data_IF_103960981759
#
_entry.id   IF_103960981759
#
_cell.length_a   1.000
_cell.length_b   1.000
_cell.length_c   1.000
_cell.angle_alpha   90.00
_cell.angle_beta   90.00
_cell.angle_gamma   90.00
#
_symmetry.space_group_name_H-M   'P 1'
#
loop_
_entity.id
_entity.type
_entity.pdbx_description
1 polymer ?
#
# COMPACT_ATOMS: atom_id res chain seq x y z
N UNK A 1 0.62 9.90 20.51
CA UNK A 1 -0.03 9.31 19.13
C UNK A 1 -1.61 9.04 19.53
N UNK A 2 -2.46 8.94 18.39
CA UNK A 2 -3.78 8.43 18.65
C UNK A 2 -4.19 6.52 18.74
N UNK A 3 -4.93 6.62 19.79
CA UNK A 3 -5.07 4.96 19.95
C UNK A 3 -5.80 4.08 18.89
N UNK A 4 -4.94 2.92 18.35
CA UNK A 4 -5.43 2.30 17.10
C UNK A 4 -6.78 1.81 17.30
N UNK A 5 -7.53 1.58 16.20
CA UNK A 5 -8.97 0.87 16.36
C UNK A 5 -8.37 -1.12 16.25
N UNK A 6 -9.40 -1.37 17.11
CA UNK A 6 -9.57 -3.15 17.39
C UNK A 6 -9.30 -3.43 15.91
N UNK A 7 -8.60 -5.04 16.26
CA UNK A 7 -7.91 -5.38 14.66
C UNK A 7 -8.78 -6.76 14.71
N UNK A 8 -9.36 -7.23 13.85
CA UNK A 8 -10.29 -8.41 14.20
C UNK A 8 -9.05 -9.10 12.60
N UNK A 9 -8.62 -10.09 12.73
CA UNK A 9 -8.03 -11.13 11.75
C UNK A 9 -9.31 -11.98 11.43
N UNK A 10 -9.47 -12.42 10.27
CA UNK A 10 -10.33 -13.33 9.60
C UNK A 10 -9.51 -13.64 8.17
N UNK A 11 -8.97 -15.12 8.32
CA UNK A 11 -8.39 -15.93 7.09
C UNK A 11 -6.91 -15.40 6.91
N UNK A 12 -6.27 -14.51 7.36
CA UNK A 12 -5.09 -13.58 6.81
C UNK A 12 -5.24 -11.80 6.38
N UNK A 13 -6.93 -11.84 6.81
CA UNK A 13 -7.14 -10.13 6.38
C UNK A 13 -7.39 -9.97 7.73
N UNK A 14 -6.91 -8.70 7.89
CA UNK A 14 -6.79 -7.69 8.95
C UNK A 14 -8.15 -6.92 8.63
N UNK A 15 -9.62 -6.94 9.48
CA UNK A 15 -10.09 -6.00 9.79
C UNK A 15 -10.14 -4.55 10.65
N UNK A 16 -10.87 -3.70 10.64
CA UNK A 16 -11.47 -2.96 11.39
C UNK A 16 -12.41 -1.90 11.22
N UNK A 17 -12.95 -1.27 12.46
CA UNK A 17 -14.13 -0.59 12.10
C UNK A 17 -14.19 0.74 12.70
N UNK A 18 -13.84 1.76 11.63
CA UNK A 18 -14.16 3.31 12.35
C UNK A 18 -15.08 4.01 13.03
N UNK A 19 -15.16 4.97 13.58
CA UNK A 19 -16.36 5.30 14.92
C UNK A 19 -17.47 6.11 13.82
N UNK A 20 -17.09 6.13 12.73
CA UNK A 20 -18.17 6.40 11.50
C UNK A 20 -18.74 5.51 10.74
N UNK A 21 -18.37 4.13 11.39
CA UNK A 21 -19.00 2.68 10.95
C UNK A 21 -18.39 2.29 9.67
N UNK A 22 -17.60 2.95 8.97
CA UNK A 22 -17.02 2.52 7.41
C UNK A 22 -15.95 1.27 8.54
N UNK A 23 -16.24 0.37 7.47
CA UNK A 23 -15.49 -1.24 7.75
C UNK A 23 -14.24 -0.73 6.71
N UNK A 24 -12.62 -1.20 7.26
CA UNK A 24 -11.83 -1.05 6.42
C UNK A 24 -11.32 -2.64 6.75
N UNK A 25 -10.39 -2.86 5.28
CA UNK A 25 -10.11 -4.43 5.28
C UNK A 25 -8.24 -3.79 4.72
N UNK A 26 -7.17 -4.65 5.60
CA UNK A 26 -6.09 -4.70 5.07
C UNK A 26 -5.39 -6.39 4.78
N UNK A 27 -4.40 -6.38 3.84
CA UNK A 27 -4.18 -8.08 3.43
C UNK A 27 -2.94 -7.83 2.94
N UNK A 28 -2.04 -8.60 3.30
CA UNK A 28 -1.16 -9.26 2.68
C UNK A 28 -0.88 -10.60 1.47
N UNK A 29 -0.97 -10.48 0.26
CA UNK A 29 -0.78 -11.38 -0.93
C UNK A 29 0.00 -11.29 -1.06
N UNK A 30 0.70 -13.18 -1.10
CA UNK A 30 1.96 -13.41 -1.38
C UNK A 30 2.04 -13.32 -3.19
N UNK A 31 3.26 -12.75 -3.54
CA UNK A 31 3.41 -12.48 -4.88
C UNK A 31 4.65 -13.53 -5.38
N UNK A 32 4.56 -13.85 -6.48
CA UNK A 32 4.89 -15.09 -7.16
C UNK A 32 5.87 -14.04 -7.80
N UNK A 33 7.03 -14.18 -8.08
CA UNK A 33 8.11 -13.61 -9.15
C UNK A 33 9.36 -14.46 -9.80
N UNK A 34 8.94 -13.96 -11.37
CA UNK A 34 9.60 -15.08 -11.94
C UNK A 34 11.21 -14.27 -11.70
N UNK A 35 12.40 -15.74 -11.96
CA UNK A 35 13.83 -15.04 -12.30
C UNK A 35 14.50 -15.06 -11.32
N UNK A 36 13.57 -15.01 -9.86
CA UNK A 36 14.53 -15.26 -8.41
C UNK A 36 13.71 -16.44 -7.77
N UNK A 37 14.01 -17.79 -7.94
CA UNK A 37 13.88 -18.99 -6.58
C UNK A 37 13.89 -18.71 -5.30
N UNK A 38 15.32 -18.06 -4.98
CA UNK A 38 15.76 -16.96 -3.71
C UNK A 38 14.89 -16.48 -2.75
N UNK A 39 14.00 -16.12 -3.65
CA UNK A 39 12.80 -15.03 -2.76
C UNK A 39 11.36 -15.18 -2.94
N UNK A 40 11.29 -17.06 -3.74
CA UNK A 40 9.75 -17.63 -3.53
C UNK A 40 9.18 -17.75 -2.17
N UNK A 41 8.10 -17.13 -1.85
CA UNK A 41 7.60 -17.38 -0.47
C UNK A 41 7.86 -15.94 0.38
N UNK A 42 8.52 -15.06 -0.40
CA UNK A 42 9.15 -14.21 0.73
C UNK A 42 8.58 -12.65 0.37
N UNK A 43 7.97 -12.48 -0.80
CA UNK A 43 7.39 -11.17 -1.33
C UNK A 43 6.12 -11.42 -1.28
N UNK A 44 5.76 -10.26 -0.66
CA UNK A 44 3.91 -9.98 -0.40
C UNK A 44 3.33 -8.61 -1.31
N UNK A 45 2.65 -8.27 -1.65
CA UNK A 45 1.53 -7.23 -1.89
C UNK A 45 0.86 -6.99 -0.68
N UNK A 46 0.91 -5.63 -0.10
CA UNK A 46 -0.05 -4.80 0.93
C UNK A 46 -1.01 -4.20 0.38
N UNK A 47 -2.04 -4.32 0.53
CA UNK A 47 -3.35 -3.48 0.25
C UNK A 47 -4.07 -3.35 1.19
N UNK A 48 -4.75 -2.16 1.08
CA UNK A 48 -5.81 -1.35 2.49
C UNK A 48 -6.56 -0.65 2.16
N UNK A 49 -7.77 -1.05 2.12
CA UNK A 49 -9.43 -0.42 1.66
C UNK A 49 -10.21 -0.52 2.30
N UNK A 50 -11.24 0.88 1.76
CA UNK A 50 -12.40 0.76 2.82
C UNK A 50 -13.03 -0.14 2.29
N UNK A 51 -13.98 -1.38 2.72
CA UNK A 51 -15.15 -2.00 2.67
C UNK A 51 -16.51 -0.91 1.90
N UNK A 52 -16.75 -1.06 0.94
CA UNK A 52 -17.80 -0.48 0.67
C UNK A 52 -18.96 -1.29 0.64
N UNK A 53 -19.45 -2.35 0.08
CA UNK A 53 -20.18 -3.37 0.71
C UNK A 53 -21.33 -3.04 1.39
N UNK A 54 -20.98 -2.31 2.65
CA UNK A 54 -21.68 -2.31 3.90
C UNK A 54 -22.15 -0.61 4.50
N UNK A 55 -20.99 0.12 3.09
CA UNK A 55 -21.08 1.69 3.29
C UNK A 55 -22.92 2.17 3.43
N UNK A 56 -23.24 2.76 4.74
CA UNK A 56 -24.38 3.49 4.94
C UNK A 56 -23.92 5.54 3.52
N UNK A 57 -24.78 5.37 3.11
CA UNK A 57 -24.48 6.10 1.80
C UNK A 57 -23.90 7.56 2.80
N UNK A 58 -22.68 7.60 2.39
CA UNK A 58 -21.99 8.88 3.59
C UNK A 58 -22.40 10.20 3.27
N UNK A 59 -23.53 10.28 2.04
CA UNK A 59 -24.42 11.52 1.92
C UNK A 59 -25.24 12.03 3.03
N UNK A 60 -24.90 12.45 4.25
CA UNK A 60 -25.65 13.38 5.24
C UNK A 60 -26.36 14.74 4.37
N UNK A 61 -27.52 14.78 4.11
CA UNK A 61 -27.90 15.86 3.67
C UNK A 61 -28.11 16.73 4.41
N UNK A 62 -27.63 18.11 4.25
CA UNK A 62 -27.44 19.30 5.21
C UNK A 62 -28.75 19.77 5.12
N UNK A 63 -28.53 20.26 6.52
CA UNK A 63 -30.25 21.02 6.85
C UNK A 63 -30.73 22.20 5.62
N UNK A 64 -29.96 22.54 4.73
CA UNK A 64 -30.51 23.04 3.45
C UNK A 64 -31.01 22.44 2.06
N UNK A 65 -30.65 20.87 2.30
CA UNK A 65 -30.90 20.28 1.25
C UNK A 65 -29.79 19.81 0.44
N UNK A 66 -28.82 20.14 0.48
CA UNK A 66 -27.73 20.28 -0.59
C UNK A 66 -26.89 19.11 0.43
N UNK A 67 -26.07 18.52 -0.86
CA UNK A 67 -25.07 16.97 -0.26
C UNK A 67 -23.56 17.65 0.40
N UNK A 68 -23.72 18.04 1.58
CA UNK A 68 -22.08 18.55 1.89
C UNK A 68 -21.11 16.69 1.85
N UNK A 69 -20.37 17.08 0.30
CA UNK A 69 -19.67 16.02 0.79
C UNK A 69 -18.50 16.05 1.93
N UNK A 70 -18.69 15.06 2.79
CA UNK A 70 -18.10 15.57 4.11
C UNK A 70 -15.95 15.70 3.49
N UNK A 71 -15.76 16.60 3.47
CA UNK A 71 -14.13 16.88 4.04
C UNK A 71 -13.76 16.08 5.29
N UNK A 72 -13.47 14.63 4.61
CA UNK A 72 -13.08 14.21 5.81
C UNK A 72 -12.07 14.57 6.44
N UNK A 73 -11.96 14.97 7.55
CA UNK A 73 -11.04 14.85 8.39
C UNK A 73 -10.16 13.52 8.53
N UNK A 74 -8.81 13.48 8.10
CA UNK A 74 -7.78 12.72 8.45
C UNK A 74 -8.13 11.75 9.73
N UNK A 75 -8.98 11.00 9.36
CA UNK A 75 -9.15 9.88 10.38
C UNK A 75 -7.53 9.39 11.06
N UNK A 76 -7.02 9.98 12.03
CA UNK A 76 -6.03 9.64 12.48
C UNK A 76 -5.46 8.36 13.24
N UNK A 77 -6.76 7.82 13.80
CA UNK A 77 -7.14 6.45 14.24
C UNK A 77 -6.49 5.38 12.41
N UNK A 78 -7.44 5.45 11.85
CA UNK A 78 -7.63 4.76 10.85
C UNK A 78 -5.89 4.83 10.56
N UNK A 79 -4.66 5.69 9.80
CA UNK A 79 -3.57 5.79 10.15
C UNK A 79 -2.63 4.97 11.14
N UNK A 80 -2.85 5.63 12.23
CA UNK A 80 -2.45 4.50 13.88
C UNK A 80 -2.89 3.35 13.77
N UNK A 81 -4.19 2.31 13.14
CA UNK A 81 -4.26 1.21 13.16
C UNK A 81 -3.29 0.69 11.74
N UNK A 82 -2.87 1.39 10.67
CA UNK A 82 -2.63 0.51 9.28
C UNK A 82 -1.02 0.43 10.06
N UNK A 83 -0.67 1.56 10.38
CA UNK A 83 0.94 1.53 11.06
C UNK A 83 1.25 0.30 12.04
N UNK A 84 -0.27 -0.20 13.01
CA UNK A 84 0.23 -1.28 14.26
C UNK A 84 0.16 -2.54 12.92
N UNK A 85 -0.85 -2.70 11.89
CA UNK A 85 -1.35 -3.53 11.02
C UNK A 85 0.27 -4.02 10.48
N UNK A 86 1.19 -2.88 9.71
CA UNK A 86 2.27 -3.25 9.26
C UNK A 86 3.13 -3.40 9.90
N UNK A 87 3.62 -3.12 11.06
CA UNK A 87 4.62 -3.37 11.81
C UNK A 87 4.28 -4.94 12.76
N UNK A 88 3.01 -5.43 13.32
CA UNK A 88 2.69 -6.30 13.57
C UNK A 88 2.88 -7.75 12.63
N UNK A 89 2.83 -7.22 11.00
CA UNK A 89 2.99 -7.85 10.31
C UNK A 89 4.78 -8.53 10.07
N UNK A 90 5.55 -7.60 10.05
CA UNK A 90 7.05 -7.58 10.48
C UNK A 90 7.62 -8.13 11.52
N UNK A 91 6.85 -8.02 12.73
CA UNK A 91 7.35 -8.67 14.05
C UNK A 91 7.08 -9.59 13.82
N UNK A 92 5.90 -10.58 12.86
CA UNK A 92 5.61 -12.26 12.90
C UNK A 92 6.44 -12.33 11.74
N UNK A 93 6.85 -11.41 10.85
CA UNK A 93 7.56 -12.41 9.56
C UNK A 93 9.13 -11.54 8.78
N UNK A 94 9.82 -11.27 9.77
CA UNK A 94 10.78 -9.94 9.78
C UNK A 94 11.46 -10.59 8.43
N UNK A 95 11.73 -11.67 7.52
CA UNK A 95 12.02 -11.96 6.61
C UNK A 95 11.34 -11.62 5.31
N UNK A 96 9.67 -10.98 4.97
CA UNK A 96 9.26 -10.88 4.37
C UNK A 96 9.32 -8.98 3.70
N UNK A 97 9.57 -9.53 2.78
CA UNK A 97 9.38 -7.86 1.42
C UNK A 97 7.96 -7.98 1.36
N UNK A 98 7.85 -6.51 1.87
CA UNK A 98 5.99 -6.06 1.55
C UNK A 98 6.30 -4.98 0.51
N UNK A 99 5.82 -5.04 -0.76
CA UNK A 99 5.49 -3.86 -1.68
C UNK A 99 4.61 -3.73 -1.22
N UNK A 100 4.33 -1.85 -1.73
CA UNK A 100 3.17 -1.59 -0.99
C UNK A 100 3.13 -0.80 -2.61
N UNK A 101 1.57 -0.34 -3.82
CA UNK A 101 1.50 0.08 -4.52
C UNK A 101 0.39 0.88 -4.24
N UNK A 102 0.17 2.01 -4.86
CA UNK A 102 -0.90 3.19 -5.42
C UNK A 102 -1.02 3.79 -7.06
N UNK A 103 -2.36 3.84 -7.32
CA UNK A 103 -2.40 4.52 -8.75
C UNK A 103 -2.45 5.96 -8.57
N UNK A 104 -2.13 6.45 -9.32
CA UNK A 104 -2.23 8.06 -9.90
C UNK A 104 -3.84 8.51 -9.28
N UNK A 105 -4.43 7.74 -10.32
CA UNK A 105 -6.29 8.09 -10.70
C UNK A 105 -6.91 7.39 -9.18
N UNK A 106 -6.50 7.14 -8.07
CA UNK A 106 -7.18 6.66 -7.04
C UNK A 106 -7.10 8.55 -6.29
N UNK A 107 -8.06 9.00 -6.04
CA UNK A 107 -7.92 10.51 -5.42
C UNK A 107 -7.57 10.06 -4.19
N UNK A 108 -6.90 8.97 -3.26
CA UNK A 108 -6.21 8.47 -2.02
C UNK A 108 -5.15 8.13 -2.14
N UNK A 109 -4.60 7.96 -3.43
CA UNK A 109 -3.09 7.62 -3.34
C UNK A 109 -1.91 8.63 -2.66
N UNK A 110 -2.22 9.93 -2.68
CA UNK A 110 -1.23 10.68 -1.89
C UNK A 110 -1.84 10.49 -0.39
N UNK A 111 -2.57 10.16 0.37
CA UNK A 111 -2.66 10.20 1.65
C UNK A 111 -2.29 8.49 2.24
N UNK A 112 -2.27 7.22 1.08
CA UNK A 112 -1.90 6.24 1.87
C UNK A 112 -0.44 6.03 1.65
N UNK A 113 0.08 6.99 0.74
CA UNK A 113 1.71 6.93 0.16
C UNK A 113 2.14 7.32 1.30
N UNK A 114 1.79 8.90 1.77
CA UNK A 114 2.41 9.65 3.49
C UNK A 114 2.23 8.60 4.65
N UNK A 115 1.23 8.54 4.66
CA UNK A 115 1.22 7.33 6.09
C UNK A 115 2.12 6.04 5.65
N UNK A 116 2.70 5.60 4.31
CA UNK A 116 3.77 4.68 4.63
C UNK A 116 5.04 5.13 5.09
N UNK A 117 4.75 6.56 3.67
CA UNK A 117 6.51 7.45 4.08
C UNK A 117 6.47 8.09 5.85
N UNK A 118 5.46 7.96 6.41
CA UNK A 118 5.61 8.09 7.48
C UNK A 118 6.21 7.00 8.97
N UNK A 119 5.55 6.05 8.26
CA UNK A 119 5.54 4.95 8.92
C UNK A 119 6.81 4.67 8.63
N UNK A 120 7.82 4.26 7.51
CA UNK A 120 9.07 4.41 7.26
C UNK A 120 10.17 5.44 7.54
N UNK A 121 10.06 6.69 7.68
CA UNK A 121 10.42 7.52 8.56
C UNK A 121 10.70 7.23 10.06
N UNK A 122 9.49 6.61 10.43
CA UNK A 122 9.35 6.29 12.14
C UNK A 122 10.50 5.34 12.53
N UNK A 123 10.47 4.32 11.66
CA UNK A 123 11.39 2.68 11.51
C UNK A 123 12.66 2.72 10.58
N UNK A 124 13.16 3.95 10.24
CA UNK A 124 14.22 3.78 9.02
C UNK A 124 15.36 2.88 9.28
N UNK A 125 15.91 3.36 10.76
CA UNK A 125 17.09 2.31 11.39
C UNK A 125 16.70 1.15 11.18
N UNK A 126 15.60 0.77 10.90
CA UNK A 126 15.89 -0.84 11.32
C UNK A 126 15.18 -1.02 9.79
N UNK A 127 14.68 -0.73 9.09
CA UNK A 127 14.08 -0.95 7.65
C UNK A 127 14.63 -0.47 6.46
N UNK A 128 14.90 -0.82 5.30
CA UNK A 128 15.16 -0.89 4.16
C UNK A 128 14.20 -0.49 3.49
N UNK A 129 13.90 0.45 2.04
CA UNK A 129 13.26 1.39 1.49
C UNK A 129 13.20 0.63 0.15
N UNK A 130 13.20 0.50 -1.17
CA UNK A 130 13.36 0.91 -2.36
C UNK A 130 11.98 1.41 -2.89
N UNK A 131 11.84 2.65 -2.85
CA UNK A 131 10.96 3.79 -3.65
C UNK A 131 10.99 3.42 -4.98
N UNK A 132 9.73 3.68 -5.94
CA UNK A 132 9.59 3.11 -7.53
C UNK A 132 8.39 3.61 -7.85
N UNK A 133 8.60 4.32 -8.86
CA UNK A 133 7.27 5.34 -10.09
C UNK A 133 7.20 4.29 -11.08
N UNK A 134 6.22 3.55 -11.38
CA UNK A 134 5.76 3.24 -12.72
C UNK A 134 5.16 3.84 -13.03
N UNK A 135 5.92 4.65 -14.61
CA UNK A 135 5.15 5.49 -15.38
C UNK A 135 3.68 4.99 -15.77
N UNK A 136 2.60 5.75 -16.02
CA UNK A 136 1.53 5.53 -16.79
C UNK A 136 1.74 5.37 -18.23
N UNK A 137 0.99 5.35 -19.64
CA UNK A 137 0.64 5.42 -20.39
C UNK A 137 0.00 4.81 -21.13
N UNK A 138 -0.37 4.92 -22.35
CA UNK A 138 -1.37 4.24 -23.23
C UNK A 138 -0.93 3.33 -23.65
N UNK A 139 -1.48 1.96 -23.41
CA UNK A 139 -1.49 0.44 -23.47
C UNK A 139 -2.65 -0.12 -24.42
N UNK A 140 -3.02 -0.44 -25.67
CA UNK A 140 -4.21 -0.87 -26.47
C UNK A 140 -4.77 -0.16 -26.42
N UNK A 141 -4.73 1.72 -26.60
CA UNK A 141 -5.67 2.44 -26.69
C UNK A 141 -6.15 3.26 -25.26
N UNK A 142 -5.79 2.31 -24.06
CA UNK A 142 -6.47 2.49 -22.60
C UNK A 142 -5.08 3.37 -22.09
N UNK A 143 -5.65 4.59 -21.47
CA UNK A 143 -4.76 5.22 -20.86
C UNK A 143 -4.20 4.55 -19.14
N UNK A 144 -3.64 4.24 -18.82
CA UNK A 144 -3.33 3.31 -17.76
C UNK A 144 -2.54 5.02 -17.38
N UNK A 145 -2.69 4.98 -15.87
CA UNK A 145 -2.67 5.73 -14.47
C UNK A 145 -0.45 5.81 -13.68
N UNK A 146 -0.05 6.61 -13.76
CA UNK A 146 1.25 6.28 -13.21
C UNK A 146 0.86 5.93 -11.52
N UNK A 147 1.97 4.59 -11.77
CA UNK A 147 1.78 4.15 -10.05
C UNK A 147 2.96 4.29 -9.29
N UNK A 148 2.84 4.51 -7.94
CA UNK A 148 3.38 5.07 -7.09
C UNK A 148 3.85 3.99 -6.11
N UNK A 149 4.88 3.61 -5.29
CA UNK A 149 4.80 2.39 -4.67
C UNK A 149 6.45 2.43 -4.00
N UNK A 150 6.85 1.26 -3.54
CA UNK A 150 8.11 0.92 -2.73
C UNK A 150 7.49 -0.60 -2.45
N UNK A 151 8.90 -1.28 -2.48
CA UNK A 151 9.20 -2.74 -1.06
C UNK A 151 10.05 -1.87 -0.22
N UNK A 152 9.70 -2.98 0.44
CA UNK A 152 10.48 -2.34 2.50
C UNK A 152 10.39 -3.71 2.93
N UNK A 153 11.60 -3.81 3.65
CA UNK A 153 12.09 -4.94 4.17
C UNK A 153 13.02 -5.24 5.37
N UNK A 154 13.28 -5.61 5.95
CA UNK A 154 14.62 -5.47 7.29
C UNK A 154 15.70 -5.24 6.61
N UNK A 155 16.65 -4.66 7.09
CA UNK A 155 17.86 -4.46 6.89
C UNK A 155 18.69 -5.96 7.53
N UNK A 156 18.39 -6.12 8.18
CA UNK A 156 19.27 -7.63 8.92
C UNK A 156 18.48 -8.40 7.95
N UNK A 157 17.93 -8.65 6.57
CA UNK A 157 17.09 -9.48 6.07
C UNK A 157 18.39 -10.36 5.64
N UNK A 158 18.72 -11.56 5.49
CA UNK A 158 19.64 -12.62 4.61
C UNK A 158 20.10 -12.43 3.59
N UNK A 159 19.25 -11.94 2.61
CA UNK A 159 19.06 -11.90 0.93
C UNK A 159 18.47 -10.28 1.21
N UNK A 160 19.51 -9.72 1.62
CA UNK A 160 19.40 -8.25 1.93
C UNK A 160 19.60 -7.62 0.19
N UNK A 161 20.66 -7.74 -0.11
CA UNK A 161 21.63 -7.07 -1.45
C UNK A 161 20.88 -7.67 -2.80
N UNK A 162 20.16 -9.05 -2.34
CA UNK A 162 19.71 -9.88 -3.66
C UNK A 162 17.97 -9.22 -3.48
N UNK A 163 17.67 -8.96 -2.51
CA UNK A 163 16.12 -8.10 -2.95
C UNK A 163 16.30 -6.61 -3.60
N UNK A 164 17.65 -5.89 -2.81
CA UNK A 164 17.72 -4.77 -3.28
C UNK A 164 18.42 -4.51 -4.84
N UNK A 165 18.51 -5.61 -4.95
CA UNK A 165 19.08 -5.67 -6.60
C UNK A 165 18.19 -6.09 -7.48
N UNK A 166 16.97 -6.87 -6.85
CA UNK A 166 15.91 -7.56 -7.97
C UNK A 166 15.07 -6.51 -7.32
N UNK A 167 14.88 -5.75 -6.68
CA UNK A 167 13.83 -4.81 -6.73
C UNK A 167 14.16 -3.82 -7.78
N UNK A 168 15.15 -2.93 -7.58
CA UNK A 168 15.68 -1.81 -8.56
C UNK A 168 15.75 -2.72 -10.06
N UNK A 169 16.23 -3.65 -10.27
CA UNK A 169 16.28 -4.19 -11.56
C UNK A 169 14.61 -4.43 -12.23
N UNK A 170 14.02 -5.11 -11.12
CA UNK A 170 12.19 -5.05 -11.70
C UNK A 170 11.83 -3.59 -11.90
N UNK A 171 11.93 -2.46 -11.16
CA UNK A 171 11.44 -1.06 -11.80
C UNK A 171 12.47 -0.53 -12.61
N UNK A 172 13.94 -1.02 -13.07
CA UNK A 172 14.51 -0.55 -14.40
C UNK A 172 13.93 -1.15 -15.59
N UNK A 173 13.48 -2.70 -15.43
CA UNK A 173 12.65 -3.74 -16.94
C UNK A 173 11.25 -2.95 -16.71
N UNK A 174 10.61 -2.20 -16.02
CA UNK A 174 9.25 -1.77 -16.17
C UNK A 174 9.18 -0.06 -16.60
N UNK A 175 10.23 0.45 -16.22
CA UNK A 175 10.37 1.40 -16.79
C UNK A 175 10.89 1.81 -18.40
N UNK A 176 11.87 0.86 -18.79
CA UNK A 176 12.47 0.65 -19.70
C UNK A 176 11.62 0.22 -21.28
N UNK A 177 10.54 -0.58 -20.61
CA UNK A 177 10.06 -1.75 -21.45
C UNK A 177 8.56 -0.86 -21.79
N UNK A 178 7.94 0.08 -21.49
CA UNK A 178 7.11 1.04 -21.71
C UNK A 178 8.11 2.23 -22.32
N UNK A 179 9.02 2.96 -22.09
CA UNK A 179 9.63 3.65 -23.00
C UNK A 179 9.81 3.28 -24.13
N UNK A 180 9.75 2.09 -24.40
CA UNK A 180 10.08 1.28 -25.96
C UNK A 180 8.63 1.49 -26.57
N UNK A 181 7.73 1.33 -25.62
CA UNK A 181 6.24 0.94 -26.97
C UNK A 181 5.42 2.72 -27.01
N UNK A 182 6.06 3.59 -26.58
CA UNK A 182 5.97 5.03 -26.71
C UNK A 182 6.58 5.86 -27.82
N UNK A 183 7.42 5.28 -28.34
CA UNK A 183 8.91 5.58 -29.38
C UNK A 183 8.62 5.11 -30.73
N UNK A 184 7.38 4.21 -30.94
CA UNK A 184 6.92 3.47 -32.07
C UNK A 184 6.14 3.76 -33.44
#
# INVERSE_FOLDING_TARGET
MPQPYSITDKQGIAYFTADNQAIYKALFLQVSFSGEPQLEGFIVDFSFDRDITNCPDTTRRAKDGSFKKRVGNKDERIQATVKQIVSSFFESNPYHVVYFTCESIDSKHRGRIHMFEEWYREHQDTFTKVPFIIPGGIVDEEITPDTYGGAIFMKSHPLHELIYNFVNSEVLVYTSSKSMMFNS
#
